data_IF_722605300223
#
_entry.id   IF_722605300223
#
_cell.length_a   1.000
_cell.length_b   1.000
_cell.length_c   1.000
_cell.angle_alpha   90.00
_cell.angle_beta   90.00
_cell.angle_gamma   90.00
#
_symmetry.space_group_name_H-M   'P 1'
#
loop_
_entity.id
_entity.type
_entity.pdbx_description
1 polymer ?
#
# COMPACT_ATOMS: atom_id res chain seq x y z
N UNK A 1 -47.77 -14.82 -26.26
CA UNK A 1 -46.91 -14.00 -26.16
C UNK A 1 -46.31 -14.00 -25.25
N UNK A 2 -45.05 -14.75 -24.86
CA UNK A 2 -44.41 -14.20 -23.77
C UNK A 2 -42.56 -14.29 -23.78
N UNK A 3 -42.14 -13.53 -24.15
CA UNK A 3 -40.22 -13.25 -24.27
C UNK A 3 -39.64 -13.74 -23.03
N UNK A 4 -39.05 -15.05 -23.38
CA UNK A 4 -38.35 -15.45 -22.05
C UNK A 4 -37.00 -14.44 -22.78
N UNK A 5 -36.29 -13.86 -21.50
CA UNK A 5 -35.65 -12.88 -21.65
C UNK A 5 -34.20 -14.60 -21.47
N UNK A 6 -33.21 -14.66 -22.07
CA UNK A 6 -31.72 -15.08 -21.75
C UNK A 6 -31.05 -14.24 -21.93
N UNK A 7 -30.86 -14.15 -20.75
CA UNK A 7 -29.23 -13.38 -20.08
C UNK A 7 -28.27 -14.53 -20.33
N UNK A 8 -27.50 -13.89 -21.72
CA UNK A 8 -26.22 -14.75 -21.61
C UNK A 8 -25.38 -14.39 -20.39
N UNK A 9 -25.00 -15.71 -19.30
CA UNK A 9 -23.65 -15.64 -18.44
C UNK A 9 -22.86 -15.37 -18.79
N UNK A 10 -22.07 -13.83 -18.90
CA UNK A 10 -20.61 -14.03 -19.30
C UNK A 10 -19.99 -14.90 -18.52
N UNK A 11 -19.04 -15.55 -18.90
CA UNK A 11 -18.07 -15.79 -18.21
C UNK A 11 -17.04 -14.84 -17.35
N UNK A 12 -16.48 -15.34 -16.22
CA UNK A 12 -15.67 -14.61 -15.41
C UNK A 12 -14.67 -15.16 -14.52
N UNK A 13 -13.36 -14.78 -14.44
CA UNK A 13 -12.43 -15.17 -13.67
C UNK A 13 -12.64 -15.42 -12.64
N UNK A 14 -11.46 -16.26 -11.44
CA UNK A 14 -11.72 -16.38 -10.30
C UNK A 14 -11.76 -15.21 -9.24
N UNK A 15 -11.52 -14.09 -10.07
CA UNK A 15 -11.51 -12.67 -9.68
C UNK A 15 -12.87 -11.82 -9.98
N UNK A 16 -13.64 -12.07 -10.47
CA UNK A 16 -14.85 -11.58 -11.46
C UNK A 16 -14.59 -11.00 -12.60
N UNK A 17 -13.82 -10.87 -13.06
CA UNK A 17 -12.96 -10.30 -14.30
C UNK A 17 -13.66 -10.47 -15.63
N UNK A 18 -14.49 -9.55 -16.43
CA UNK A 18 -15.16 -10.44 -17.38
C UNK A 18 -13.69 -10.98 -18.58
N UNK A 19 -13.96 -12.44 -18.96
CA UNK A 19 -13.09 -13.25 -20.15
C UNK A 19 -13.42 -12.44 -21.61
N UNK A 20 -13.18 -11.58 -22.17
CA UNK A 20 -13.03 -11.02 -23.54
C UNK A 20 -12.61 -12.56 -24.37
N UNK A 21 -13.95 -12.56 -25.06
CA UNK A 21 -14.13 -13.59 -26.13
C UNK A 21 -13.62 -12.65 -27.40
N UNK A 22 -13.18 -12.23 -27.57
CA UNK A 22 -12.55 -11.65 -28.77
C UNK A 22 -11.80 -12.32 -30.13
N UNK A 23 -12.51 -13.36 -30.42
CA UNK A 23 -11.96 -14.43 -31.69
C UNK A 23 -11.26 -12.98 -32.89
N UNK A 24 -9.92 -12.85 -32.62
CA UNK A 24 -9.06 -12.79 -33.91
C UNK A 24 -8.58 -13.97 -34.02
N UNK A 25 -8.73 -14.26 -35.62
CA UNK A 25 -8.55 -15.48 -36.62
C UNK A 25 -7.12 -15.92 -36.32
N UNK A 26 -7.30 -16.90 -35.37
CA UNK A 26 -6.08 -17.83 -34.51
C UNK A 26 -5.59 -18.45 -35.95
N UNK A 27 -4.21 -18.90 -36.06
CA UNK A 27 -4.05 -20.13 -36.67
C UNK A 27 -3.77 -21.17 -35.25
N UNK A 28 -4.50 -22.26 -35.74
CA UNK A 28 -4.53 -23.48 -34.28
C UNK A 28 -3.00 -23.21 -33.72
N UNK A 29 -3.08 -22.67 -32.42
CA UNK A 29 -1.87 -22.65 -31.58
C UNK A 29 -1.61 -24.40 -31.47
N UNK A 30 -0.76 -24.75 -31.89
CA UNK A 30 -0.12 -26.23 -31.31
C UNK A 30 0.17 -26.33 -30.19
N UNK A 31 -0.01 -27.13 -29.16
CA UNK A 31 0.93 -27.61 -28.13
C UNK A 31 2.36 -27.92 -28.68
N UNK A 32 3.19 -28.56 -27.52
CA UNK A 32 4.89 -29.29 -27.83
C UNK A 32 4.26 -30.41 -28.27
N UNK A 33 3.21 -31.08 -28.55
CA UNK A 33 2.52 -32.45 -28.53
C UNK A 33 2.27 -32.78 -30.30
N UNK A 34 1.82 -31.03 -30.91
CA UNK A 34 1.35 -31.22 -31.86
C UNK A 34 -0.20 -31.63 -32.05
N UNK A 35 -0.57 -31.29 -30.80
CA UNK A 35 -2.23 -31.04 -30.32
C UNK A 35 -2.63 -29.57 -30.10
N UNK A 36 -4.12 -30.04 -30.86
CA UNK A 36 -4.69 -28.05 -30.69
C UNK A 36 -4.90 -28.11 -28.96
N UNK A 37 -4.05 -26.39 -29.14
CA UNK A 37 -4.01 -26.13 -27.58
C UNK A 37 -4.97 -25.30 -27.44
N UNK A 38 -5.61 -25.51 -26.10
CA UNK A 38 -6.80 -25.03 -25.82
C UNK A 38 -6.85 -23.81 -24.88
N UNK A 39 -7.17 -22.52 -24.43
CA UNK A 39 -6.91 -21.02 -24.20
C UNK A 39 -7.09 -21.70 -22.66
N UNK A 40 -7.05 -22.49 -22.01
CA UNK A 40 -6.35 -23.10 -20.40
C UNK A 40 -5.42 -23.65 -20.32
N UNK A 41 -4.65 -24.19 -21.57
CA UNK A 41 -3.16 -25.03 -21.44
C UNK A 41 -2.44 -24.62 -22.04
N UNK A 42 -1.01 -24.42 -21.20
CA UNK A 42 -0.29 -23.92 -21.35
C UNK A 42 1.02 -24.39 -22.49
N UNK A 43 1.80 -24.27 -23.51
CA UNK A 43 2.34 -24.92 -24.73
C UNK A 43 2.69 -26.22 -24.31
N UNK A 44 3.39 -26.44 -23.14
CA UNK A 44 3.96 -28.11 -22.29
C UNK A 44 2.98 -28.73 -22.05
N UNK A 45 1.47 -28.50 -22.15
CA UNK A 45 0.40 -29.47 -21.55
C UNK A 45 -0.06 -29.33 -20.10
N UNK A 46 0.60 -28.03 -19.84
CA UNK A 46 0.03 -28.19 -18.30
C UNK A 46 -1.10 -27.07 -18.45
N UNK A 47 -1.76 -26.84 -16.98
CA UNK A 47 -2.87 -26.06 -17.19
C UNK A 47 -2.39 -24.89 -16.31
N UNK A 48 -3.05 -23.84 -17.07
CA UNK A 48 -2.16 -22.23 -17.16
C UNK A 48 -2.51 -21.56 -15.64
N UNK A 49 -3.94 -22.09 -15.20
CA UNK A 49 -3.76 -21.64 -13.51
C UNK A 49 -3.00 -22.49 -12.77
N UNK A 50 -3.02 -23.49 -12.57
CA UNK A 50 -2.09 -24.04 -11.95
C UNK A 50 -0.78 -24.02 -11.91
N UNK A 51 -0.39 -23.38 -13.42
CA UNK A 51 1.22 -22.89 -13.81
C UNK A 51 1.10 -21.57 -13.00
N UNK A 52 0.06 -20.88 -13.08
CA UNK A 52 0.56 -19.40 -12.20
C UNK A 52 0.58 -19.66 -10.96
N UNK A 53 -0.62 -20.84 -10.45
CA UNK A 53 -0.78 -20.75 -8.95
C UNK A 53 0.91 -21.37 -8.70
N UNK A 54 1.63 -22.01 -9.26
CA UNK A 54 2.95 -22.93 -9.21
C UNK A 54 3.43 -22.03 -8.69
N UNK A 55 4.04 -21.11 -9.96
CA UNK A 55 4.78 -19.56 -9.59
C UNK A 55 4.83 -18.83 -8.20
N UNK A 56 3.47 -18.58 -8.40
CA UNK A 56 3.01 -17.58 -6.76
C UNK A 56 3.75 -18.26 -5.89
N UNK A 57 3.56 -19.45 -5.67
CA UNK A 57 4.18 -20.67 -4.38
C UNK A 57 5.18 -21.11 -4.27
N UNK A 58 5.64 -20.84 -5.53
CA UNK A 58 7.47 -21.23 -5.27
C UNK A 58 8.15 -20.29 -4.93
N UNK A 59 7.88 -18.44 -5.57
CA UNK A 59 8.03 -17.82 -5.02
C UNK A 59 8.06 -17.69 -3.37
N UNK A 60 7.03 -17.50 -3.03
CA UNK A 60 6.40 -17.75 -1.25
C UNK A 60 7.61 -18.74 -0.62
N UNK A 61 7.93 -19.96 -0.96
CA UNK A 61 8.63 -21.00 -0.60
C UNK A 61 10.33 -20.65 -1.21
N UNK A 62 10.85 -19.46 -1.67
CA UNK A 62 12.09 -19.01 -2.09
C UNK A 62 12.88 -20.48 -3.10
N UNK A 63 11.50 -20.92 -3.90
CA UNK A 63 12.35 -22.32 -4.76
C UNK A 63 12.41 -21.48 -6.08
N UNK A 64 13.79 -21.52 -6.49
CA UNK A 64 13.84 -20.63 -8.03
C UNK A 64 13.89 -21.39 -8.87
N UNK A 65 14.21 -22.57 -9.23
CA UNK A 65 13.80 -23.73 -9.86
C UNK A 65 12.41 -23.54 -10.76
N UNK A 66 11.81 -23.99 -9.21
CA UNK A 66 10.14 -24.14 -10.13
C UNK A 66 9.07 -22.59 -9.95
N UNK A 67 9.92 -21.45 -9.53
CA UNK A 67 9.65 -20.10 -10.34
C UNK A 67 10.28 -19.43 -11.22
N UNK A 68 11.63 -19.89 -11.74
CA UNK A 68 11.70 -19.77 -13.18
C UNK A 68 11.36 -21.12 -14.24
N UNK A 69 11.04 -21.63 -13.91
CA UNK A 69 10.18 -22.74 -14.79
C UNK A 69 8.91 -22.17 -15.06
N UNK A 70 7.64 -22.37 -14.06
CA UNK A 70 6.59 -21.69 -14.41
C UNK A 70 6.79 -20.37 -15.10
N UNK A 71 7.43 -19.24 -15.19
CA UNK A 71 7.77 -18.05 -15.55
C UNK A 71 7.81 -18.44 -17.09
N UNK A 72 8.80 -18.74 -17.70
CA UNK A 72 9.20 -19.63 -18.80
C UNK A 72 8.47 -20.47 -19.55
N UNK A 73 7.40 -21.03 -19.14
CA UNK A 73 6.09 -22.02 -19.48
C UNK A 73 4.90 -20.68 -19.92
N UNK A 74 4.72 -19.88 -18.94
CA UNK A 74 3.62 -19.07 -19.38
C UNK A 74 4.08 -18.21 -20.49
N UNK A 75 5.96 -17.68 -20.26
CA UNK A 75 5.91 -16.57 -21.37
C UNK A 75 5.94 -17.21 -22.58
N UNK A 76 6.52 -18.35 -22.63
CA UNK A 76 6.88 -19.08 -23.95
C UNK A 76 4.93 -19.33 -24.55
N UNK A 77 4.08 -19.81 -23.79
CA UNK A 77 3.13 -20.11 -24.29
C UNK A 77 2.30 -18.95 -25.22
N UNK A 78 2.51 -17.54 -25.17
CA UNK A 78 1.80 -16.86 -26.04
C UNK A 78 1.79 -15.52 -25.02
N UNK A 79 1.08 -14.26 -26.13
CA UNK A 79 0.57 -13.09 -25.29
C UNK A 79 -0.02 -12.86 -24.05
N UNK A 80 -0.90 -13.68 -24.22
CA UNK A 80 -2.42 -13.52 -23.25
C UNK A 80 -1.74 -14.12 -22.42
N UNK A 81 -0.57 -15.39 -22.08
CA UNK A 81 -0.04 -16.05 -20.84
C UNK A 81 1.42 -15.06 -20.62
N UNK A 82 1.91 -14.37 -21.44
CA UNK A 82 2.94 -13.77 -20.85
C UNK A 82 2.07 -12.28 -20.28
N UNK A 83 0.79 -11.80 -20.40
CA UNK A 83 0.68 -10.32 -19.58
C UNK A 83 0.17 -11.02 -18.19
N UNK A 84 -0.62 -12.40 -18.57
CA UNK A 84 -0.76 -12.85 -17.38
C UNK A 84 0.20 -13.50 -16.58
N UNK A 85 1.66 -13.36 -16.66
CA UNK A 85 2.93 -13.94 -16.15
C UNK A 85 3.23 -12.67 -15.10
N UNK A 86 2.77 -11.30 -16.23
CA UNK A 86 3.52 -9.85 -15.23
C UNK A 86 2.94 -9.44 -14.72
N UNK A 87 1.22 -9.28 -14.43
CA UNK A 87 0.57 -8.83 -13.87
C UNK A 87 0.70 -9.82 -12.58
N UNK A 88 0.85 -11.09 -12.48
CA UNK A 88 0.77 -12.19 -11.55
C UNK A 88 2.21 -11.98 -10.37
N UNK A 89 2.96 -11.87 -11.39
CA UNK A 89 4.34 -11.06 -10.89
C UNK A 89 4.51 -10.18 -9.66
N UNK A 90 3.71 -8.86 -10.43
CA UNK A 90 3.84 -7.44 -9.35
C UNK A 90 2.87 -8.10 -8.12
N UNK A 91 1.49 -8.59 -8.30
CA UNK A 91 0.92 -9.36 -7.38
C UNK A 91 1.64 -10.00 -6.81
N UNK A 92 2.82 -11.10 -6.34
CA UNK A 92 3.48 -11.82 -6.00
C UNK A 92 4.01 -10.81 -4.93
N UNK A 93 4.68 -9.83 -5.58
CA UNK A 93 5.63 -9.07 -4.84
C UNK A 93 4.90 -7.95 -3.78
N UNK A 94 3.63 -8.18 -3.79
CA UNK A 94 2.66 -7.30 -2.88
C UNK A 94 2.63 -8.03 -1.55
N UNK A 95 1.56 -9.40 -2.27
CA UNK A 95 1.06 -9.95 -1.44
C UNK A 95 1.80 -11.36 -0.73
N UNK A 96 3.34 -11.93 -1.21
CA UNK A 96 3.89 -13.01 -1.06
C UNK A 96 5.90 -12.46 -0.40
N UNK A 97 5.73 -11.31 -0.42
CA UNK A 97 7.33 -10.82 -0.52
C UNK A 97 6.57 -9.53 1.02
N UNK A 98 8.37 -9.16 1.88
CA UNK A 98 8.43 -7.93 2.56
C UNK A 98 7.60 -6.73 2.09
N UNK A 99 6.96 -5.77 2.63
CA UNK A 99 7.16 -4.73 2.36
C UNK A 99 8.30 -3.91 2.53
N UNK A 100 7.94 -2.89 1.06
CA UNK A 100 9.21 -2.23 0.50
C UNK A 100 11.04 -2.93 0.27
N UNK A 101 10.13 -4.20 -0.64
CA UNK A 101 11.16 -5.60 -1.16
C UNK A 101 11.22 -4.84 -2.70
N UNK A 102 12.56 -4.70 -2.85
CA UNK A 102 13.02 -4.00 -4.48
C UNK A 102 12.51 -5.02 -5.66
N UNK A 103 12.26 -6.33 -5.41
CA UNK A 103 12.01 -7.25 -6.44
C UNK A 103 10.40 -6.47 -7.31
N UNK A 104 9.53 -6.29 -7.15
CA UNK A 104 8.73 -4.99 -7.56
C UNK A 104 9.31 -4.48 -8.80
N UNK A 105 10.24 -3.29 -8.23
CA UNK A 105 11.03 -2.64 -9.66
C UNK A 105 11.89 -3.19 -10.38
N UNK A 106 12.27 -4.71 -9.97
CA UNK A 106 13.17 -5.18 -10.71
C UNK A 106 12.05 -6.08 -12.12
N UNK A 107 10.85 -6.53 -11.45
CA UNK A 107 9.75 -7.13 -12.26
C UNK A 107 9.10 -5.82 -13.40
N UNK A 108 9.04 -4.54 -13.16
CA UNK A 108 8.24 -3.53 -13.95
C UNK A 108 8.93 -3.44 -14.56
N UNK A 109 10.83 -3.18 -14.44
CA UNK A 109 11.96 -3.25 -15.32
C UNK A 109 11.91 -4.55 -16.44
N UNK A 110 12.21 -5.60 -16.32
CA UNK A 110 11.85 -6.63 -17.14
C UNK A 110 10.48 -6.72 -17.84
N UNK A 111 9.68 -6.85 -17.05
CA UNK A 111 8.23 -6.34 -18.24
C UNK A 111 8.39 -5.58 -19.54
N UNK A 112 9.36 -3.97 -19.00
CA UNK A 112 8.71 -3.18 -19.45
C UNK A 112 10.51 -3.41 -20.83
N UNK A 113 11.37 -4.04 -20.58
CA UNK A 113 12.33 -4.39 -21.44
C UNK A 113 11.71 -5.46 -22.05
N UNK A 114 11.02 -6.59 -21.77
CA UNK A 114 10.32 -7.58 -22.73
C UNK A 114 9.36 -7.62 -23.71
N UNK A 115 8.70 -6.31 -23.32
CA UNK A 115 7.73 -5.61 -23.73
C UNK A 115 7.82 -4.79 -24.84
N UNK A 116 8.80 -4.29 -24.82
CA UNK A 116 9.68 -2.77 -25.51
C UNK A 116 10.87 -3.14 -26.26
N UNK A 117 11.61 -3.64 -25.68
CA UNK A 117 13.22 -3.36 -26.30
C UNK A 117 13.10 -4.79 -26.84
N UNK A 118 12.25 -5.72 -26.36
CA UNK A 118 12.46 -6.95 -26.98
C UNK A 118 11.74 -8.06 -27.55
N UNK A 119 10.67 -7.02 -27.73
CA UNK A 119 9.24 -7.19 -28.37
C UNK A 119 8.99 -8.49 -29.38
N UNK A 120 9.89 -8.37 -30.17
CA UNK A 120 10.24 -9.55 -31.59
C UNK A 120 11.19 -10.37 -30.92
N UNK A 121 11.51 -10.49 -29.95
CA UNK A 121 13.20 -11.78 -29.12
C UNK A 121 12.65 -12.45 -28.30
N UNK A 122 11.21 -13.27 -28.86
CA UNK A 122 11.01 -14.41 -27.65
C UNK A 122 11.91 -15.02 -26.74
N UNK A 123 13.55 -15.42 -27.20
CA UNK A 123 14.12 -16.04 -26.01
C UNK A 123 14.74 -14.91 -24.98
N UNK A 124 14.89 -13.01 -25.51
CA UNK A 124 14.91 -12.35 -24.89
C UNK A 124 13.53 -11.88 -23.67
N UNK A 125 12.62 -12.23 -23.64
CA UNK A 125 11.49 -12.03 -23.43
C UNK A 125 11.59 -13.03 -22.25
N UNK A 126 11.50 -14.48 -22.56
CA UNK A 126 11.86 -15.19 -22.08
C UNK A 126 12.89 -15.27 -20.79
N UNK A 127 14.41 -14.72 -21.53
CA UNK A 127 15.44 -14.44 -19.99
C UNK A 127 14.70 -13.63 -18.87
N UNK A 128 14.03 -11.99 -19.67
CA UNK A 128 13.42 -11.20 -18.92
C UNK A 128 12.21 -12.03 -17.68
N UNK A 129 11.15 -12.96 -17.91
CA UNK A 129 10.45 -13.85 -17.19
C UNK A 129 11.47 -14.38 -15.80
N UNK A 130 12.32 -15.04 -15.92
CA UNK A 130 12.84 -16.09 -15.63
C UNK A 130 13.63 -15.31 -14.90
N UNK A 131 14.93 -13.61 -15.58
CA UNK A 131 15.29 -12.99 -14.48
C UNK A 131 14.33 -12.03 -13.30
N UNK A 132 12.89 -11.69 -13.36
CA UNK A 132 12.28 -11.54 -12.64
C UNK A 132 11.53 -12.44 -11.54
N UNK A 133 11.53 -13.32 -11.92
CA UNK A 133 11.10 -14.99 -11.28
C UNK A 133 11.82 -15.22 -10.05
N UNK A 134 13.59 -15.26 -10.18
CA UNK A 134 14.61 -15.55 -10.13
C UNK A 134 14.82 -14.35 -8.52
N UNK A 135 14.49 -13.08 -9.02
CA UNK A 135 14.23 -12.22 -8.43
C UNK A 135 13.29 -11.87 -7.40
N UNK A 136 12.28 -12.17 -8.03
CA UNK A 136 10.68 -12.71 -6.65
C UNK A 136 10.99 -13.71 -5.70
N UNK A 137 11.81 -15.09 -5.79
CA UNK A 137 12.60 -15.97 -4.95
C UNK A 137 13.17 -16.30 -4.29
N UNK A 138 14.16 -15.59 -4.45
CA UNK A 138 15.27 -14.54 -3.34
C UNK A 138 15.59 -13.67 -2.78
N UNK A 139 13.72 -12.72 -2.79
CA UNK A 139 13.55 -11.76 -2.16
C UNK A 139 13.22 -12.40 -0.80
N UNK A 140 12.98 -11.87 0.41
CA UNK A 140 12.41 -11.91 1.89
C UNK A 140 11.29 -12.70 1.57
N UNK A 141 10.16 -13.68 1.79
CA UNK A 141 9.06 -13.93 1.81
C UNK A 141 8.09 -13.13 3.10
N UNK A 142 7.49 -12.75 3.08
CA UNK A 142 6.31 -12.35 3.83
C UNK A 142 4.85 -12.44 3.34
N UNK A 143 4.05 -12.38 4.39
CA UNK A 143 2.71 -12.66 4.10
C UNK A 143 1.77 -11.16 5.22
N UNK A 144 2.50 -10.48 5.08
CA UNK A 144 2.15 -9.35 6.18
C UNK A 144 0.73 -8.42 5.87
N UNK A 145 1.31 -8.04 4.62
CA UNK A 145 -0.13 -6.87 3.87
C UNK A 145 -1.17 -8.06 3.94
N UNK A 146 -0.81 -8.97 3.20
CA UNK A 146 -2.40 -10.38 3.33
C UNK A 146 -2.99 -10.38 4.39
N UNK A 147 -2.28 -10.45 5.81
CA UNK A 147 -2.27 -10.87 7.35
C UNK A 147 -3.12 -9.53 7.75
N UNK A 148 -2.33 -8.65 7.25
CA UNK A 148 -3.09 -7.64 7.61
C UNK A 148 -4.39 -6.89 7.38
N UNK A 149 -4.70 -7.02 6.09
CA UNK A 149 -6.43 -6.92 5.03
C UNK A 149 -6.87 -7.87 5.71
N UNK A 150 -6.48 -8.88 6.01
CA UNK A 150 -7.46 -9.58 6.88
C UNK A 150 -7.74 -9.63 7.65
N UNK A 151 -7.08 -9.41 8.83
CA UNK A 151 -7.33 -9.35 10.29
C UNK A 151 -8.38 -8.00 10.42
N UNK A 152 -7.86 -6.76 9.44
CA UNK A 152 -8.64 -5.46 9.46
C UNK A 152 -9.73 -5.93 8.99
N UNK A 153 -10.06 -6.32 7.90
CA UNK A 153 -11.41 -6.25 7.03
C UNK A 153 -12.43 -7.15 7.86
N UNK A 154 -11.80 -8.52 8.52
CA UNK A 154 -12.58 -9.01 9.72
C UNK A 154 -12.83 -8.63 10.86
N UNK A 155 -12.58 -7.42 11.61
CA UNK A 155 -11.91 -6.93 12.53
C UNK A 155 -12.86 -6.03 12.83
N UNK A 156 -13.57 -5.43 11.08
CA UNK A 156 -14.36 -4.48 11.10
C UNK A 156 -15.37 -4.59 10.64
N UNK A 157 -15.95 -6.03 9.94
CA UNK A 157 -17.18 -6.81 9.93
C UNK A 157 -17.58 -7.18 11.44
N UNK A 158 -16.71 -7.45 12.36
CA UNK A 158 -16.96 -7.98 13.74
C UNK A 158 -17.16 -6.76 14.27
N UNK A 159 -17.13 -5.76 14.43
CA UNK A 159 -17.54 -4.64 15.00
C UNK A 159 -18.96 -4.09 14.63
N UNK A 160 -18.86 -3.93 13.43
CA UNK A 160 -20.31 -3.98 12.61
C UNK A 160 -21.29 -4.71 12.83
N UNK A 161 -21.42 -6.16 13.83
CA UNK A 161 -21.95 -6.85 13.84
C UNK A 161 -22.60 -6.92 15.88
N UNK A 162 -21.32 -5.84 16.37
CA UNK A 162 -21.89 -5.44 18.05
C UNK A 162 -22.77 -4.93 17.51
N UNK A 163 -23.19 -3.41 16.39
CA UNK A 163 -23.99 -3.20 16.40
C UNK A 163 -25.68 -3.22 16.17
N UNK A 164 -25.66 -5.07 15.70
CA UNK A 164 -26.65 -5.77 15.38
C UNK A 164 -27.21 -6.61 16.55
N UNK A 165 -26.64 -7.16 17.48
CA UNK A 165 -26.71 -8.22 18.18
C UNK A 165 -25.68 -7.48 19.33
N UNK A 166 -27.19 -7.40 20.66
CA UNK A 166 -25.90 -6.44 21.60
C UNK A 166 -25.58 -7.18 22.72
N UNK A 167 -25.56 -8.83 22.08
CA UNK A 167 -24.67 -9.95 23.14
C UNK A 167 -23.37 -10.19 22.62
N UNK A 168 -23.00 -9.67 20.89
CA UNK A 168 -21.67 -10.02 20.53
C UNK A 168 -20.47 -9.27 21.12
N UNK A 169 -19.50 -9.90 21.22
CA UNK A 169 -18.66 -9.04 21.61
C UNK A 169 -17.62 -9.15 20.39
N UNK A 170 -16.60 -8.44 20.14
CA UNK A 170 -15.90 -8.29 18.87
C UNK A 170 -14.37 -9.44 19.23
N UNK A 171 -14.19 -9.81 18.42
CA UNK A 171 -12.94 -10.67 18.86
C UNK A 171 -11.51 -10.34 18.99
N UNK A 172 -11.66 -8.96 18.60
CA UNK A 172 -10.44 -7.76 18.30
C UNK A 172 -10.85 -6.73 17.91
N UNK A 173 -10.30 -5.03 18.74
CA UNK A 173 -10.72 -3.83 18.46
C UNK A 173 -9.70 -3.70 17.21
N UNK A 174 -10.06 -2.03 16.74
CA UNK A 174 -9.16 -1.46 15.65
C UNK A 174 -7.91 -1.13 16.27
N UNK A 175 -6.85 -1.09 16.15
CA UNK A 175 -5.67 -0.25 16.69
C UNK A 175 -5.95 1.09 17.27
N UNK A 176 -7.11 1.86 16.72
CA UNK A 176 -7.27 2.92 17.51
C UNK A 176 -9.36 3.05 17.85
N UNK A 177 -9.46 3.63 18.68
CA UNK A 177 -10.84 4.12 19.62
C UNK A 177 -11.36 5.43 18.85
N UNK A 178 -12.74 5.20 19.24
CA UNK A 178 -13.42 6.56 19.14
C UNK A 178 -13.12 7.60 19.85
N UNK A 179 -12.57 6.88 21.44
CA UNK A 179 -12.12 8.20 22.42
C UNK A 179 -10.87 8.57 22.13
N UNK A 180 -9.58 7.90 21.17
CA UNK A 180 -8.90 8.40 21.03
C UNK A 180 -8.71 9.50 20.22
N UNK A 181 -9.44 8.92 19.40
CA UNK A 181 -9.99 9.95 17.83
C UNK A 181 -10.61 11.31 18.05
N UNK A 182 -11.15 11.19 19.16
CA UNK A 182 -12.40 12.64 19.49
C UNK A 182 -10.91 13.57 19.52
N UNK A 183 -11.46 15.14 19.10
CA UNK A 183 -10.56 16.04 19.07
C UNK A 183 -9.60 16.16 19.88
N UNK A 184 -10.19 15.67 21.32
CA UNK A 184 -9.67 16.28 22.75
C UNK A 184 -8.87 14.76 22.89
N UNK A 185 -9.07 14.38 22.79
CA UNK A 185 -8.47 12.78 22.50
C UNK A 185 -7.05 12.64 22.27
N UNK A 186 -6.27 11.53 22.95
CA UNK A 186 -4.81 11.27 22.49
C UNK A 186 -3.96 11.70 21.32
N UNK A 187 -4.57 10.41 20.07
CA UNK A 187 -4.51 10.60 18.98
C UNK A 187 -4.56 12.40 18.42
N UNK A 188 -6.28 12.43 18.37
CA UNK A 188 -6.89 13.30 17.60
C UNK A 188 -6.41 14.53 18.39
N UNK A 189 -6.08 14.74 19.40
CA UNK A 189 -5.47 16.13 19.77
C UNK A 189 -4.23 16.35 18.90
N UNK A 190 -3.69 15.20 18.16
CA UNK A 190 -2.38 16.15 17.62
C UNK A 190 -3.10 15.26 15.85
N UNK A 191 -4.10 14.47 15.21
CA UNK A 191 -4.37 14.48 14.18
C UNK A 191 -5.54 16.09 13.60
N UNK A 192 -6.17 16.19 14.90
CA UNK A 192 -7.78 16.99 14.24
C UNK A 192 -6.35 18.76 14.46
N UNK A 193 -6.08 18.96 13.36
CA UNK A 193 -5.06 20.25 12.81
C UNK A 193 -5.95 20.97 12.40
N UNK A 194 -5.28 22.06 11.19
CA UNK A 194 -5.79 23.03 10.66
C UNK A 194 -6.40 22.34 9.12
N UNK A 195 -5.79 20.99 8.89
CA UNK A 195 -6.27 20.22 7.55
C UNK A 195 -7.31 19.49 7.79
N UNK A 196 -8.00 19.63 9.18
CA UNK A 196 -9.43 19.50 9.06
C UNK A 196 -10.35 20.00 9.31
N UNK A 197 -11.80 20.03 9.33
CA UNK A 197 -12.76 20.26 9.40
C UNK A 197 -12.89 20.71 11.18
N UNK A 198 -12.95 20.16 12.05
CA UNK A 198 -13.05 19.99 13.33
C UNK A 198 -11.40 20.76 13.96
N UNK A 199 -10.33 20.51 13.73
CA UNK A 199 -9.63 21.16 13.88
C UNK A 199 -9.41 22.56 13.50
N UNK A 200 -9.85 23.13 12.61
CA UNK A 200 -10.16 24.47 12.05
C UNK A 200 -11.02 25.27 12.89
N UNK A 201 -12.39 24.45 13.56
CA UNK A 201 -13.08 25.11 14.55
C UNK A 201 -13.02 24.96 16.04
N UNK A 202 -12.15 24.29 16.36
CA UNK A 202 -11.25 24.36 17.16
C UNK A 202 -9.88 25.80 17.52
N UNK A 203 -9.81 25.73 16.65
CA UNK A 203 -8.77 27.57 16.38
C UNK A 203 -7.12 26.33 16.43
N UNK A 204 -7.30 25.22 15.98
CA UNK A 204 -6.08 24.93 16.04
C UNK A 204 -5.25 24.64 14.43
N UNK A 205 -5.06 25.60 14.43
CA UNK A 205 -4.43 26.55 13.00
C UNK A 205 -2.89 26.29 12.52
N UNK A 206 -2.46 26.70 12.17
CA UNK A 206 -0.59 26.46 11.71
C UNK A 206 0.32 26.68 13.11
N UNK A 207 -0.03 26.91 13.94
CA UNK A 207 0.94 26.55 15.76
C UNK A 207 0.40 25.76 15.79
N UNK A 208 -0.91 24.62 16.01
CA UNK A 208 -1.09 23.47 16.24
C UNK A 208 -0.32 22.69 15.23
N UNK A 209 -0.64 22.60 14.15
CA UNK A 209 0.19 21.64 13.65
C UNK A 209 1.62 21.72 13.48
N UNK A 210 2.51 23.11 13.37
CA UNK A 210 3.61 23.14 13.63
C UNK A 210 4.57 22.00 14.98
N UNK A 211 3.64 22.48 16.04
CA UNK A 211 4.04 21.93 17.07
C UNK A 211 3.41 20.80 17.70
N UNK A 212 2.88 19.87 17.06
CA UNK A 212 1.88 18.79 17.22
C UNK A 212 2.23 17.70 15.66
N UNK A 213 1.24 17.82 15.09
CA UNK A 213 1.14 17.16 13.93
C UNK A 213 1.76 17.20 12.54
N UNK A 214 3.09 17.96 12.82
CA UNK A 214 3.96 17.68 12.07
C UNK A 214 5.33 17.36 12.41
N UNK A 215 5.36 16.83 13.73
CA UNK A 215 6.67 15.92 14.43
C UNK A 215 6.65 14.42 13.39
N UNK A 216 8.12 14.25 13.91
CA UNK A 216 8.62 12.93 12.99
C UNK A 216 9.31 11.94 13.59
N UNK A 217 8.84 10.50 13.65
CA UNK A 217 9.88 9.65 14.48
C UNK A 217 10.00 8.47 14.21
N UNK A 218 10.18 7.51 15.09
CA UNK A 218 11.07 7.57 16.30
C UNK A 218 12.56 8.22 15.98
N UNK A 219 13.09 7.86 15.01
CA UNK A 219 14.41 8.33 14.87
C UNK A 219 14.64 10.00 14.35
N UNK A 220 15.32 10.32 14.67
CA UNK A 220 16.08 11.79 14.36
C UNK A 220 15.89 12.06 13.07
N UNK A 221 15.57 13.02 12.33
CA UNK A 221 15.40 13.92 11.52
C UNK A 221 17.04 14.17 10.84
N UNK A 222 17.47 14.13 9.42
CA UNK A 222 18.27 14.55 9.11
C UNK A 222 19.24 15.82 9.67
N UNK A 223 20.26 15.90 9.92
CA UNK A 223 20.76 17.35 10.11
C UNK A 223 20.54 18.20 9.26
N UNK A 224 20.29 18.01 8.16
CA UNK A 224 19.41 19.18 6.96
C UNK A 224 17.77 19.68 7.39
N UNK A 225 17.25 18.49 6.90
CA UNK A 225 15.76 18.74 7.61
C UNK A 225 15.75 18.94 9.20
N UNK A 226 16.43 19.29 9.79
CA UNK A 226 16.60 19.70 10.99
C UNK A 226 16.65 21.27 11.05
N UNK A 227 17.44 21.69 10.37
CA UNK A 227 18.05 22.78 10.27
C UNK A 227 16.77 23.73 8.85
N UNK A 228 16.09 23.16 8.35
CA UNK A 228 15.04 23.50 7.51
C UNK A 228 14.37 24.09 8.12
N UNK A 229 13.72 22.99 8.85
CA UNK A 229 13.02 22.81 9.98
C UNK A 229 12.73 23.97 11.12
N UNK A 230 13.66 24.48 11.60
CA UNK A 230 13.94 25.20 12.69
C UNK A 230 13.96 26.44 12.03
N UNK A 231 14.68 26.78 10.87
CA UNK A 231 14.56 28.48 10.21
C UNK A 231 13.16 28.65 9.97
N UNK A 232 12.06 27.30 9.11
CA UNK A 232 10.87 27.57 9.22
C UNK A 232 9.94 28.48 9.53
N UNK A 233 10.57 27.68 11.21
CA UNK A 233 9.51 27.84 12.40
C UNK A 233 10.44 29.36 13.27
N UNK A 234 11.40 29.85 12.68
CA UNK A 234 12.11 31.20 12.81
C UNK A 234 11.77 32.12 11.73
N UNK A 235 11.04 31.78 10.85
CA UNK A 235 10.07 32.84 9.84
C UNK A 235 9.18 32.66 9.90
N UNK A 236 8.13 31.92 11.01
CA UNK A 236 6.87 32.01 10.85
C UNK A 236 6.84 33.33 11.98
N UNK A 237 7.44 34.31 12.23
CA UNK A 237 7.15 35.50 12.98
C UNK A 237 6.55 36.42 12.02
N UNK A 238 5.93 37.05 12.92
CA UNK A 238 4.87 38.12 12.45
C UNK A 238 5.69 39.14 11.68
N UNK A 239 6.73 39.23 11.69
CA UNK A 239 7.88 40.41 10.85
C UNK A 239 8.06 39.98 9.87
N UNK A 240 7.94 38.44 9.37
CA UNK A 240 8.71 37.68 8.20
C UNK A 240 7.56 37.12 7.62
N UNK A 241 6.15 36.56 8.49
CA UNK A 241 5.83 35.82 8.14
C UNK A 241 4.87 36.50 6.71
N UNK A 242 4.25 35.81 5.87
CA UNK A 242 2.88 36.11 5.21
C UNK A 242 1.55 34.78 5.53
N UNK A 243 2.01 34.32 6.77
CA UNK A 243 0.96 33.11 7.39
C UNK A 243 0.62 33.78 8.80
N UNK A 244 -0.59 33.42 9.62
CA UNK A 244 -0.30 32.84 11.17
C UNK A 244 1.12 31.87 11.49
N UNK A 245 1.56 32.15 12.50
CA UNK A 245 1.26 32.73 14.01
C UNK A 245 1.17 34.56 13.96
N UNK A 246 0.20 34.97 14.73
CA UNK A 246 0.52 36.21 15.34
C UNK A 246 1.51 36.56 15.97
N UNK A 247 2.47 35.52 16.79
CA UNK A 247 3.14 35.19 17.89
C UNK A 247 4.33 34.67 17.18
N UNK A 248 5.61 34.71 17.19
CA UNK A 248 6.50 33.86 16.79
C UNK A 248 6.61 32.79 18.09
N UNK A 249 7.23 31.70 17.25
CA UNK A 249 7.40 30.41 18.07
C UNK A 249 8.93 30.85 19.13
N UNK A 250 8.66 30.25 20.58
CA UNK A 250 9.68 30.34 21.60
C UNK A 250 10.90 28.85 21.45
N UNK A 251 11.75 29.26 22.03
CA UNK A 251 12.79 28.23 21.64
C UNK A 251 12.35 26.95 21.83
N UNK A 252 11.77 26.65 23.19
CA UNK A 252 11.14 25.85 23.78
C UNK A 252 10.47 25.05 22.68
N UNK A 253 8.90 25.93 21.99
CA UNK A 253 8.75 25.22 21.13
C UNK A 253 9.13 25.08 20.05
N UNK A 254 10.26 25.44 19.72
CA UNK A 254 11.12 24.88 18.14
C UNK A 254 11.75 23.75 18.69
N UNK A 255 12.24 23.70 20.03
CA UNK A 255 13.23 22.51 20.46
C UNK A 255 12.12 21.31 20.23
N UNK A 256 10.70 21.70 20.72
CA UNK A 256 9.70 20.38 20.79
C UNK A 256 9.55 20.32 19.46
N UNK A 257 9.53 20.86 18.36
CA UNK A 257 8.52 20.50 17.31
C UNK A 257 9.74 20.52 16.18
N UNK A 258 11.12 19.81 16.69
CA UNK A 258 12.58 19.42 15.86
C UNK A 258 12.65 18.41 17.01
N UNK A 259 11.77 17.71 18.11
CA UNK A 259 11.92 16.49 19.19
C UNK A 259 11.28 15.62 18.14
N UNK A 260 12.24 14.21 18.07
CA UNK A 260 11.48 13.07 17.31
C UNK A 260 10.50 12.59 18.22
N UNK A 261 9.35 11.69 17.56
CA UNK A 261 8.16 11.09 18.63
C UNK A 261 8.94 10.00 19.36
N UNK A 262 8.46 9.53 20.21
CA UNK A 262 8.71 8.17 20.99
C UNK A 262 8.62 6.93 20.19
N UNK A 263 8.99 6.28 20.37
CA UNK A 263 9.26 5.07 19.19
C UNK A 263 8.54 4.26 20.54
N UNK A 264 7.72 3.98 21.83
CA UNK A 264 7.11 3.60 22.44
C UNK A 264 5.44 3.96 22.51
N UNK A 265 5.99 5.23 22.29
CA UNK A 265 4.46 6.33 22.16
C UNK A 265 4.38 7.86 21.17
N UNK A 266 4.28 7.35 19.86
CA UNK A 266 4.40 7.88 18.58
C UNK A 266 3.51 8.88 18.90
N UNK A 267 2.29 8.86 19.49
CA UNK A 267 1.06 9.82 19.62
C UNK A 267 1.43 10.76 20.61
N UNK A 268 2.29 10.19 22.05
CA UNK A 268 2.00 11.20 23.07
C UNK A 268 2.78 12.81 22.31
N UNK A 269 1.77 13.53 23.23
CA UNK A 269 2.37 14.71 22.85
C UNK A 269 1.76 15.80 24.31
N UNK A 270 2.82 16.32 24.93
CA UNK A 270 2.69 16.55 26.30
C UNK A 270 3.12 18.05 26.65
N UNK A 271 3.30 18.95 25.59
CA UNK A 271 3.84 19.88 24.85
C UNK A 271 2.23 20.70 25.46
N UNK A 272 1.91 21.26 26.55
CA UNK A 272 0.63 22.14 26.74
C UNK A 272 0.87 22.92 26.63
N UNK A 273 0.41 24.03 25.64
CA UNK A 273 0.07 25.16 24.67
C UNK A 273 -0.59 26.19 26.07
N UNK A 274 -1.06 25.96 26.90
CA UNK A 274 -2.14 26.39 28.15
C UNK A 274 -2.03 27.12 28.97
N UNK A 275 -0.25 27.17 29.14
CA UNK A 275 -0.13 28.45 30.20
C UNK A 275 -0.50 30.04 29.00
N UNK A 276 -1.31 30.06 28.68
CA UNK A 276 -1.98 31.57 28.66
C UNK A 276 -2.18 31.96 29.78
N UNK A 277 -0.99 33.22 30.54
CA UNK A 277 -1.35 34.26 30.74
C UNK A 277 -2.70 34.91 31.61
N UNK A 278 -3.19 34.47 32.75
CA UNK A 278 -4.10 34.91 33.45
C UNK A 278 -3.83 34.82 35.04
N UNK A 279 -2.68 35.77 35.22
CA UNK A 279 -2.07 36.11 36.47
C UNK A 279 -1.34 37.47 36.59
N UNK A 280 -1.63 38.68 35.52
CA UNK A 280 -0.78 39.75 35.78
C UNK A 280 -1.80 40.82 35.18
N UNK A 281 -3.01 41.15 36.10
CA UNK A 281 -3.73 42.27 36.12
C UNK A 281 -4.34 42.48 37.32
N UNK A 282 -4.34 43.79 37.81
CA UNK A 282 -5.05 44.62 39.19
C UNK A 282 -4.27 43.70 40.31
N UNK A 283 -3.74 44.58 40.89
CA UNK A 283 -3.89 45.26 42.24
C UNK A 283 -2.94 46.72 42.40
N UNK A 284 -3.57 48.06 42.04
CA UNK A 284 -2.62 49.01 42.19
C UNK A 284 -3.70 50.26 43.31
#
# INVERSE_FOLDING_TARGET
MAKENDEERQQTDLHGNPVDNEDDEDEQELNDFNEEMPWYETKGGYRRDVMSSLFQKAVRRSDDETAAFAAWELVRSGPKYESHYWSRAILVCVEDLVAGNEATEHVLRYEELAKNRWEDNGWARRLCAIAAALVCARAQPSRETTHANGYFSNTMVDRARVKQDDDHEPLYEPPVSEEELDPDGEIGFVTVDKHTYPGAGKGRGWPHFRLHGARIGPHEDTVLGKKFRRRVLEYDRPEYSYREPEVAFSEEEIEHALEPTAEDDPWRCEFDTMDTLDEFDDEN
#
